data_IF_360009782931
#
_entry.id   IF_360009782931
#
_cell.length_a   1.000
_cell.length_b   1.000
_cell.length_c   1.000
_cell.angle_alpha   90.00
_cell.angle_beta   90.00
_cell.angle_gamma   90.00
#
_symmetry.space_group_name_H-M   'P 1'
#
loop_
_entity.id
_entity.type
_entity.pdbx_description
1 polymer ?
#
# COMPACT_ATOMS: atom_id res chain seq x y z
N UNK A 1 47.61 52.21 -37.51
CA UNK A 1 46.83 51.78 -36.30
C UNK A 1 46.09 51.06 -37.22
N UNK A 2 45.55 49.72 -36.32
CA UNK A 2 44.96 48.53 -36.71
C UNK A 2 43.62 48.61 -37.18
N UNK A 3 43.61 47.64 -37.93
CA UNK A 3 42.17 47.48 -38.64
C UNK A 3 42.11 46.22 -39.99
N UNK A 4 42.02 45.22 -39.86
CA UNK A 4 41.66 43.89 -40.25
C UNK A 4 40.53 44.16 -41.39
N UNK A 5 40.26 43.05 -42.15
CA UNK A 5 39.96 42.13 -42.61
C UNK A 5 39.58 41.34 -43.76
N UNK A 6 39.54 40.33 -43.95
CA UNK A 6 40.12 39.21 -45.59
C UNK A 6 38.19 39.14 -46.23
N UNK A 7 38.77 38.41 -47.44
CA UNK A 7 37.58 38.14 -48.36
C UNK A 7 36.21 37.63 -48.48
N UNK A 8 35.40 37.31 -49.54
CA UNK A 8 34.14 36.44 -49.46
C UNK A 8 34.02 35.00 -49.95
N UNK A 9 32.46 34.40 -49.86
CA UNK A 9 31.98 33.50 -50.54
C UNK A 9 32.38 32.10 -49.80
N UNK A 10 30.62 31.23 -49.47
CA UNK A 10 30.94 29.58 -49.49
C UNK A 10 29.61 29.80 -49.21
N UNK A 11 28.65 29.06 -50.23
CA UNK A 11 27.45 28.82 -50.20
C UNK A 11 27.12 27.43 -49.95
N UNK A 12 26.60 26.86 -48.75
CA UNK A 12 26.44 25.51 -47.82
C UNK A 12 25.06 25.10 -47.20
N UNK A 13 24.11 24.35 -47.93
CA UNK A 13 23.05 24.30 -47.43
C UNK A 13 23.19 23.31 -46.49
N UNK A 14 22.15 23.60 -45.44
CA UNK A 14 21.76 21.86 -44.76
C UNK A 14 21.47 22.09 -43.44
N UNK A 15 20.38 21.62 -43.18
CA UNK A 15 19.86 21.20 -41.36
C UNK A 15 19.47 22.22 -40.74
N UNK A 16 18.40 22.27 -40.82
CA UNK A 16 17.35 22.44 -39.59
C UNK A 16 17.74 21.53 -38.19
N UNK A 17 17.72 22.38 -37.37
CA UNK A 17 18.08 21.30 -36.01
C UNK A 17 16.18 21.98 -35.10
N UNK A 18 15.94 21.20 -35.87
CA UNK A 18 14.51 21.07 -34.42
C UNK A 18 14.82 20.60 -33.05
N UNK A 19 15.29 21.63 -32.14
CA UNK A 19 15.48 21.78 -31.00
C UNK A 19 13.90 20.86 -30.04
N UNK A 20 14.52 19.63 -30.13
CA UNK A 20 13.41 19.01 -29.00
C UNK A 20 13.04 19.65 -27.90
N UNK A 21 11.95 19.69 -28.16
CA UNK A 21 10.51 19.99 -27.26
C UNK A 21 11.17 18.65 -26.22
N UNK A 22 11.16 18.78 -24.60
CA UNK A 22 11.08 17.98 -23.73
C UNK A 22 9.93 17.81 -23.39
N UNK A 23 8.61 17.40 -24.56
CA UNK A 23 7.89 16.53 -23.94
C UNK A 23 7.64 15.20 -24.24
N UNK A 24 8.57 14.63 -22.90
CA UNK A 24 6.70 13.48 -22.22
C UNK A 24 7.98 12.54 -21.36
N UNK A 25 7.43 13.44 -20.26
CA UNK A 25 7.49 12.36 -18.99
C UNK A 25 6.48 12.26 -18.07
N UNK A 26 5.73 11.64 -18.63
CA UNK A 26 4.37 11.64 -17.49
C UNK A 26 4.61 10.18 -16.81
N UNK A 27 4.30 10.20 -15.02
CA UNK A 27 4.96 9.68 -14.20
C UNK A 27 5.39 8.54 -14.98
N UNK A 28 5.80 7.84 -15.40
CA UNK A 28 6.58 6.48 -15.28
C UNK A 28 5.73 5.82 -14.46
N UNK A 29 4.49 4.75 -14.38
CA UNK A 29 3.74 4.16 -13.49
C UNK A 29 4.44 2.88 -13.04
N UNK A 30 5.70 3.34 -12.70
CA UNK A 30 6.30 1.88 -12.08
C UNK A 30 5.96 0.72 -11.15
N UNK A 31 5.86 -0.34 -12.02
CA UNK A 31 4.83 -1.17 -11.76
C UNK A 31 5.11 -1.72 -10.33
N UNK A 32 3.92 -1.37 -9.50
CA UNK A 32 3.73 -1.78 -7.91
C UNK A 32 4.05 -3.17 -7.78
N UNK A 33 5.07 -3.70 -8.19
CA UNK A 33 5.08 -5.73 -8.17
C UNK A 33 6.11 -5.54 -7.70
N UNK A 34 6.24 -6.75 -6.40
CA UNK A 34 6.81 -7.08 -5.78
C UNK A 34 8.48 -7.75 -6.39
N UNK A 35 9.75 -7.51 -6.06
CA UNK A 35 10.35 -7.96 -6.70
C UNK A 35 10.77 -9.62 -6.47
N UNK A 36 10.18 -9.54 -5.31
CA UNK A 36 10.66 -10.97 -4.50
C UNK A 36 9.68 -12.13 -4.61
N UNK A 37 8.34 -11.81 -4.58
CA UNK A 37 7.28 -12.74 -5.15
C UNK A 37 6.64 -12.37 -6.53
N UNK A 38 6.81 -11.00 -7.39
CA UNK A 38 6.40 -10.93 -8.47
C UNK A 38 4.86 -10.36 -8.46
N UNK A 39 4.25 -10.35 -7.20
CA UNK A 39 2.68 -9.84 -6.62
C UNK A 39 2.52 -8.37 -7.09
N UNK A 40 1.56 -7.81 -7.64
CA UNK A 40 1.14 -6.46 -8.26
C UNK A 40 0.28 -5.85 -7.50
N UNK A 41 0.08 -4.74 -7.18
CA UNK A 41 -0.60 -3.87 -6.23
C UNK A 41 -1.06 -2.53 -6.61
N UNK A 42 -1.62 -2.13 -6.13
CA UNK A 42 -2.60 -0.89 -6.88
C UNK A 42 -1.52 0.49 -6.04
N UNK A 43 -0.86 -0.13 -5.09
CA UNK A 43 -0.71 1.80 -4.74
C UNK A 43 1.04 1.42 -4.06
N UNK A 44 2.03 2.27 -4.15
CA UNK A 44 3.46 2.14 -3.62
C UNK A 44 3.77 1.97 -2.44
N UNK A 45 2.35 2.53 -1.40
CA UNK A 45 2.92 2.40 0.49
C UNK A 45 2.25 0.88 0.51
N UNK A 46 1.19 0.06 -0.18
CA UNK A 46 0.83 -1.31 -0.24
C UNK A 46 2.13 -1.99 -0.77
N UNK A 47 2.46 -2.07 -1.60
CA UNK A 47 4.17 -2.46 -2.19
C UNK A 47 4.61 -2.52 -0.80
N UNK A 48 5.51 -1.33 -0.48
CA UNK A 48 6.12 -1.39 0.60
C UNK A 48 5.74 -1.87 2.10
N UNK A 49 4.46 -1.93 2.54
CA UNK A 49 4.00 -2.74 3.57
C UNK A 49 4.04 -4.14 3.45
N UNK A 50 3.85 -4.74 2.03
CA UNK A 50 4.18 -5.96 1.56
C UNK A 50 5.33 -6.65 1.78
N UNK A 51 6.59 -5.67 1.27
CA UNK A 51 7.84 -6.18 1.45
C UNK A 51 8.36 -6.48 2.64
N UNK A 52 7.72 -6.14 3.79
CA UNK A 52 7.93 -6.10 5.01
C UNK A 52 7.97 -7.59 5.41
N UNK A 53 7.20 -8.49 4.96
CA UNK A 53 6.87 -9.88 4.91
C UNK A 53 7.88 -10.26 4.47
N UNK A 54 8.47 -10.04 3.37
CA UNK A 54 9.87 -10.80 3.31
C UNK A 54 10.82 -10.32 3.98
N UNK A 55 11.45 -8.79 4.10
CA UNK A 55 12.29 -8.75 5.09
C UNK A 55 12.36 -9.45 6.49
N UNK A 56 11.04 -9.02 7.34
CA UNK A 56 10.29 -9.65 8.69
C UNK A 56 10.50 -8.44 9.60
N UNK A 57 10.85 -7.12 8.87
CA UNK A 57 10.89 -5.64 9.34
C UNK A 57 9.47 -5.69 10.18
N UNK A 58 9.45 -5.46 11.39
CA UNK A 58 8.66 -5.18 12.61
C UNK A 58 8.65 -3.35 12.83
N UNK A 59 8.72 -2.48 12.17
CA UNK A 59 8.87 -1.29 12.37
C UNK A 59 7.79 -1.03 13.97
N UNK A 60 6.74 -1.35 13.81
CA UNK A 60 5.55 -0.72 15.01
C UNK A 60 5.67 -1.67 16.27
N UNK A 61 5.93 -1.00 16.98
CA UNK A 61 6.04 -2.46 18.29
C UNK A 61 4.79 -1.74 19.33
N UNK A 62 4.58 -2.98 20.07
CA UNK A 62 3.38 -2.45 21.07
C UNK A 62 4.60 -2.21 22.27
N UNK A 63 4.28 -0.92 22.95
CA UNK A 63 4.87 -0.45 24.07
C UNK A 63 4.50 -1.10 25.39
N UNK A 64 3.42 -1.75 25.52
CA UNK A 64 2.96 -2.94 26.46
C UNK A 64 3.00 -4.10 26.86
N UNK A 65 3.68 -4.84 25.57
CA UNK A 65 3.96 -5.68 25.37
C UNK A 65 5.36 -6.26 24.73
N UNK A 66 5.74 -5.16 23.92
CA UNK A 66 6.73 -5.42 23.06
C UNK A 66 6.71 -6.17 21.78
N UNK A 67 5.40 -6.59 21.55
CA UNK A 67 4.90 -7.15 20.13
C UNK A 67 5.51 -6.24 19.09
N UNK A 68 5.81 -6.83 18.04
CA UNK A 68 6.20 -5.83 17.27
C UNK A 68 5.07 -6.61 15.69
N UNK A 69 4.62 -5.01 14.63
CA UNK A 69 3.81 -5.19 13.56
C UNK A 69 4.36 -4.92 12.59
N UNK A 70 4.17 -5.01 11.53
CA UNK A 70 4.47 -4.71 10.04
C UNK A 70 3.90 -3.78 9.85
N UNK A 71 2.38 -3.41 10.36
CA UNK A 71 1.51 -2.02 9.44
C UNK A 71 0.85 -1.62 11.18
N UNK A 72 0.85 -0.41 10.97
CA UNK A 72 0.36 0.66 12.36
C UNK A 72 -1.06 0.37 12.29
N UNK A 73 -2.11 0.26 11.70
CA UNK A 73 -3.11 -0.13 11.52
C UNK A 73 -3.64 -1.46 12.57
N UNK A 74 -2.44 -2.62 12.69
CA UNK A 74 -2.19 -3.70 13.18
C UNK A 74 -1.61 -3.66 14.62
N UNK A 75 -0.96 -2.15 15.18
CA UNK A 75 -0.43 -1.93 16.08
C UNK A 75 -1.29 -1.29 17.26
N UNK A 76 -2.95 -0.69 16.52
CA UNK A 76 -3.65 0.34 16.74
C UNK A 76 -4.78 -0.74 16.99
N UNK A 77 -5.11 -1.89 16.54
CA UNK A 77 -6.15 -3.08 16.68
C UNK A 77 -5.46 -3.94 18.07
N UNK A 78 -4.41 -3.83 17.82
CA UNK A 78 -3.27 -4.81 18.88
C UNK A 78 -4.15 -4.18 20.55
N UNK A 79 -3.60 -3.02 20.60
CA UNK A 79 -3.41 -1.92 21.63
C UNK A 79 -4.72 -2.55 22.33
N UNK A 80 -6.28 -2.55 21.36
CA UNK A 80 -7.39 -2.37 22.02
C UNK A 80 -7.64 -3.94 23.00
N UNK A 81 -6.73 -4.86 22.59
CA UNK A 81 -6.73 -5.71 23.56
C UNK A 81 -6.50 -5.70 24.96
N UNK A 82 -5.41 -5.02 25.14
CA UNK A 82 -4.56 -4.61 26.07
C UNK A 82 -5.86 -3.52 26.78
N UNK A 83 -6.34 -2.92 26.49
CA UNK A 83 -7.44 -1.92 26.63
C UNK A 83 -8.72 -2.55 27.25
N UNK A 84 -8.82 -3.44 26.82
CA UNK A 84 -10.32 -4.59 26.56
C UNK A 84 -10.97 -3.90 26.10
N UNK A 85 -10.64 -2.86 25.06
CA UNK A 85 -12.37 -2.09 24.34
C UNK A 85 -12.44 -3.23 22.76
N UNK A 86 -14.14 -3.82 23.26
CA UNK A 86 -13.97 -4.35 21.73
C UNK A 86 -15.36 -3.32 21.27
N UNK A 87 -15.44 -2.45 20.32
CA UNK A 87 -16.16 -2.00 20.28
C UNK A 87 -17.01 -2.58 19.07
N UNK A 88 -17.10 -3.71 18.55
CA UNK A 88 -18.23 -4.19 18.07
C UNK A 88 -19.05 -5.48 19.11
N UNK A 89 -19.94 -4.81 19.36
CA UNK A 89 -20.90 -5.76 20.26
C UNK A 89 -22.09 -6.25 19.65
N UNK A 90 -22.44 -7.15 19.49
CA UNK A 90 -22.94 -8.62 19.09
C UNK A 90 -24.83 -8.12 19.83
N UNK A 91 -25.94 -7.26 18.74
CA UNK A 91 -27.42 -7.02 19.73
C UNK A 91 -27.88 -7.84 20.17
N UNK A 92 -27.77 -9.33 19.81
CA UNK A 92 -28.39 -10.69 19.58
C UNK A 92 -28.12 -11.25 21.16
N UNK A 93 -26.99 -11.58 21.26
CA UNK A 93 -26.29 -12.25 22.48
C UNK A 93 -25.18 -11.46 23.49
N UNK A 94 -24.76 -10.33 22.92
CA UNK A 94 -23.78 -9.20 23.96
C UNK A 94 -22.31 -9.88 23.71
N UNK A 95 -22.15 -11.00 22.83
CA UNK A 95 -20.35 -11.35 22.71
C UNK A 95 -20.14 -10.06 21.88
N UNK A 96 -18.92 -9.74 22.02
CA UNK A 96 -18.41 -8.63 21.48
C UNK A 96 -16.33 -8.35 20.69
N UNK A 97 -16.35 -8.03 19.77
CA UNK A 97 -15.10 -8.04 18.92
C UNK A 97 -14.37 -6.95 18.76
N UNK A 98 -12.90 -7.34 18.58
CA UNK A 98 -12.00 -6.22 18.35
C UNK A 98 -11.74 -5.90 16.90
N UNK A 99 -12.16 -6.74 15.97
CA UNK A 99 -12.68 -6.85 14.86
C UNK A 99 -13.76 -6.22 14.21
N UNK A 100 -14.02 -5.45 13.39
CA UNK A 100 -14.98 -4.54 12.72
C UNK A 100 -15.95 -5.98 12.13
N UNK A 101 -15.17 -6.67 11.10
CA UNK A 101 -15.70 -8.08 9.95
C UNK A 101 -16.06 -8.88 11.01
N UNK A 102 -15.57 -8.70 12.38
CA UNK A 102 -16.11 -10.33 13.00
C UNK A 102 -17.53 -10.20 13.43
N UNK A 103 -18.17 -9.21 13.71
CA UNK A 103 -18.99 -8.75 13.81
C UNK A 103 -20.65 -9.54 12.86
N UNK A 104 -20.74 -8.36 11.71
CA UNK A 104 -21.20 -9.51 10.86
C UNK A 104 -20.67 -10.51 10.36
N UNK A 105 -19.87 -11.36 10.50
CA UNK A 105 -19.31 -12.36 10.15
C UNK A 105 -20.48 -13.55 11.01
N UNK A 106 -20.28 -12.89 12.83
CA UNK A 106 -20.72 -13.67 13.47
C UNK A 106 -22.47 -13.70 13.74
N UNK A 107 -23.21 -12.45 12.83
CA UNK A 107 -24.49 -12.55 13.09
C UNK A 107 -24.98 -13.14 12.29
N UNK A 108 -24.37 -13.88 11.17
CA UNK A 108 -24.95 -15.11 10.23
C UNK A 108 -24.78 -16.38 11.06
N UNK A 109 -24.64 -16.63 12.02
CA UNK A 109 -24.92 -17.49 12.97
C UNK A 109 -26.24 -17.30 13.66
N UNK A 110 -26.65 -15.89 13.59
CA UNK A 110 -28.35 -16.20 14.61
C UNK A 110 -28.90 -16.06 13.54
N UNK A 111 -28.80 -15.67 12.07
CA UNK A 111 -29.57 -15.88 10.75
C UNK A 111 -29.72 -16.86 10.36
N UNK A 112 -29.37 -18.18 10.93
CA UNK A 112 -28.89 -19.27 10.22
C UNK A 112 -28.50 -19.52 9.18
N UNK A 113 -28.26 -18.45 8.10
CA UNK A 113 -27.13 -19.04 6.98
C UNK A 113 -25.79 -19.58 7.02
N UNK A 114 -25.87 -20.81 6.89
CA UNK A 114 -25.09 -21.60 6.62
C UNK A 114 -24.03 -22.12 5.44
N UNK A 115 -22.68 -21.59 5.76
CA UNK A 115 -22.13 -21.86 5.08
C UNK A 115 -21.63 -23.54 4.64
N UNK A 116 -21.33 -24.41 3.60
CA UNK A 116 -21.55 -25.73 3.58
C UNK A 116 -20.54 -26.84 4.16
N UNK A 117 -19.87 -25.62 5.17
CA UNK A 117 -18.08 -26.32 5.44
C UNK A 117 -18.09 -25.81 7.02
N UNK A 118 -19.31 -25.59 7.40
CA UNK A 118 -18.44 -24.77 8.87
C UNK A 118 -19.70 -25.85 9.89
N UNK A 119 -18.56 -26.33 10.85
CA UNK A 119 -19.27 -26.72 12.41
C UNK A 119 -20.11 -25.74 13.11
N UNK A 120 -21.38 -26.18 13.80
CA UNK A 120 -22.48 -25.32 14.72
C UNK A 120 -21.61 -24.30 15.33
N UNK A 121 -21.25 -23.14 15.13
CA UNK A 121 -20.94 -22.08 16.38
C UNK A 121 -21.90 -21.36 16.34
N UNK A 122 -21.81 -22.51 17.84
CA UNK A 122 -23.03 -22.45 18.60
C UNK A 122 -22.10 -21.39 19.70
N UNK A 123 -23.72 -20.04 19.48
CA UNK A 123 -23.38 -18.43 20.11
C UNK A 123 -22.84 -19.32 21.36
#
# INVERSE_FOLDING_TARGET
MLGSLLPPAGDGTASENEEENPQQGGPELKPCQCPDCGRRFDRRSTLMAHQRLHTGERPYKCPECGKGFMQQSHLVRHRGIHAGVKPCVCADCGKSFVKTWNLPKHQRCHSGQRPRQSRPYLC
#
